data_IF_753861130346
#
_entry.id   IF_753861130346
#
_cell.length_a   1.000
_cell.length_b   1.000
_cell.length_c   1.000
_cell.angle_alpha   90.00
_cell.angle_beta   90.00
_cell.angle_gamma   90.00
#
_symmetry.space_group_name_H-M   'P 1'
#
loop_
_entity.id
_entity.type
_entity.pdbx_description
1 polymer ?
#
# COMPACT_ATOMS: atom_id res chain seq x y z
N UNK A 1 -18.76 -7.07 -17.67
CA UNK A 1 -17.40 -7.43 -16.77
C UNK A 1 -16.11 -7.25 -17.77
N UNK A 2 -15.47 -6.35 -17.50
CA UNK A 2 -14.47 -6.48 -18.30
C UNK A 2 -13.25 -6.59 -17.67
N UNK A 3 -12.23 -7.64 -18.09
CA UNK A 3 -11.38 -8.51 -17.37
C UNK A 3 -9.88 -7.85 -17.64
N UNK A 4 -9.58 -6.77 -17.01
CA UNK A 4 -7.92 -6.57 -17.58
C UNK A 4 -6.88 -6.85 -16.64
N UNK A 5 -6.05 -7.65 -17.31
CA UNK A 5 -5.09 -8.28 -16.70
C UNK A 5 -3.65 -7.23 -16.70
N UNK A 6 -2.66 -6.39 -15.62
CA UNK A 6 -1.55 -6.22 -16.35
C UNK A 6 -0.39 -7.28 -15.49
N UNK A 7 0.55 -7.52 -15.93
CA UNK A 7 1.76 -7.63 -15.69
C UNK A 7 2.60 -6.87 -14.85
N UNK A 8 3.02 -7.10 -14.04
CA UNK A 8 4.08 -6.43 -13.19
C UNK A 8 5.98 -6.75 -13.21
N UNK A 9 6.86 -6.07 -13.56
CA UNK A 9 8.10 -6.93 -13.39
C UNK A 9 8.34 -6.26 -11.89
N UNK A 10 8.53 -7.43 -11.26
CA UNK A 10 9.00 -7.90 -9.76
C UNK A 10 10.29 -6.72 -9.62
N UNK A 11 10.38 -5.96 -9.77
CA UNK A 11 11.84 -5.05 -9.84
C UNK A 11 11.83 -3.46 -9.87
N UNK A 12 11.93 -3.21 -9.49
CA UNK A 12 12.31 -1.53 -9.38
C UNK A 12 12.92 -0.77 -10.39
N UNK A 13 12.74 0.59 -10.89
CA UNK A 13 13.86 0.69 -11.82
C UNK A 13 15.04 1.13 -11.00
N UNK A 14 16.30 0.95 -11.91
CA UNK A 14 17.68 1.48 -11.39
C UNK A 14 17.37 2.71 -10.88
N UNK A 15 17.81 3.20 -9.78
CA UNK A 15 18.20 4.10 -9.10
C UNK A 15 16.84 5.13 -8.50
N UNK A 16 15.86 4.64 -8.71
CA UNK A 16 14.66 4.17 -7.67
C UNK A 16 14.89 4.64 -6.55
N UNK A 17 14.01 5.57 -5.80
CA UNK A 17 14.12 5.97 -4.53
C UNK A 17 12.68 5.42 -4.15
N UNK A 18 12.11 4.81 -4.55
CA UNK A 18 10.58 3.92 -4.16
C UNK A 18 10.91 2.53 -3.73
N UNK A 19 9.72 2.08 -3.40
CA UNK A 19 9.78 0.57 -2.65
C UNK A 19 8.84 -0.11 -3.66
N UNK A 20 9.27 -1.50 -3.59
CA UNK A 20 8.17 -2.54 -4.12
C UNK A 20 7.90 -3.22 -2.54
N UNK A 21 6.29 -3.10 -2.59
CA UNK A 21 5.74 -3.83 -1.47
C UNK A 21 4.62 -5.41 -2.27
N UNK A 22 4.92 -6.37 -1.23
CA UNK A 22 4.05 -7.33 -1.28
C UNK A 22 3.26 -6.79 -0.32
N UNK A 23 1.64 -6.88 -1.11
CA UNK A 23 0.38 -6.85 -0.28
C UNK A 23 -0.18 -7.67 0.99
N UNK A 24 -0.16 -7.87 1.84
CA UNK A 24 -0.60 -9.24 2.93
C UNK A 24 -2.31 -8.53 3.39
N UNK A 25 -2.40 -7.54 3.78
CA UNK A 25 -3.54 -7.43 4.32
C UNK A 25 -3.65 -5.87 3.89
N UNK A 26 -4.97 -5.86 3.95
CA UNK A 26 -5.86 -4.58 3.47
C UNK A 26 -6.83 -3.98 4.16
N UNK A 27 -7.08 -2.64 4.99
CA UNK A 27 -8.06 -2.15 5.39
C UNK A 27 -9.35 -1.77 5.04
N UNK A 28 -10.45 -1.55 5.17
CA UNK A 28 -11.95 -2.00 4.56
C UNK A 28 -12.86 -0.35 5.64
N UNK A 29 -12.19 0.74 5.12
CA UNK A 29 -12.24 1.70 6.03
C UNK A 29 -13.52 2.82 5.05
N UNK A 30 -14.43 3.00 6.30
CA UNK A 30 -15.86 3.80 5.74
C UNK A 30 -15.86 4.88 4.12
N UNK A 31 -14.58 5.36 4.73
CA UNK A 31 -13.95 6.72 3.80
C UNK A 31 -13.86 6.51 2.47
N UNK A 32 -13.55 4.98 2.10
CA UNK A 32 -13.26 4.72 0.91
C UNK A 32 -14.79 4.85 -0.28
N UNK A 33 -15.80 4.37 0.29
CA UNK A 33 -16.91 4.97 -0.17
C UNK A 33 -17.09 6.15 -0.98
N UNK A 34 -16.64 7.37 0.09
CA UNK A 34 -16.59 8.54 -0.22
C UNK A 34 -15.76 8.82 -1.91
N UNK A 35 -14.51 8.43 -1.87
CA UNK A 35 -13.61 8.35 -3.40
C UNK A 35 -14.19 7.90 -4.13
N UNK A 36 -15.33 6.98 -4.47
CA UNK A 36 -16.17 6.16 -5.40
C UNK A 36 -16.97 6.74 -5.96
N UNK A 37 -17.24 8.09 -5.46
CA UNK A 37 -18.21 9.22 -6.13
C UNK A 37 -17.26 10.80 -6.51
N UNK A 38 -17.30 11.43 -8.03
CA UNK A 38 -16.99 12.81 -7.93
C UNK A 38 -17.21 13.41 -7.41
N UNK A 39 -17.65 13.78 -5.87
CA UNK A 39 -17.63 15.03 -5.32
C UNK A 39 -16.56 15.72 -4.76
N UNK A 40 -16.80 17.10 -4.51
CA UNK A 40 -15.66 17.36 -3.73
C UNK A 40 -15.21 16.67 -2.77
N UNK A 41 -14.20 16.14 -2.91
CA UNK A 41 -13.55 15.05 -1.68
C UNK A 41 -12.13 15.62 -0.86
N UNK A 42 -12.53 15.45 0.43
CA UNK A 42 -11.14 16.13 1.10
C UNK A 42 -9.78 14.76 0.74
N UNK A 43 -10.13 13.34 0.27
CA UNK A 43 -8.99 13.12 -0.56
C UNK A 43 -9.19 12.22 -1.72
N UNK A 44 -8.37 12.98 -2.80
CA UNK A 44 -8.98 12.12 -4.59
C UNK A 44 -9.64 10.96 -4.62
N UNK A 45 -10.62 11.47 -5.41
CA UNK A 45 -11.74 10.11 -5.81
C UNK A 45 -10.33 9.03 -6.56
N UNK A 46 -11.65 7.73 -6.48
CA UNK A 46 -10.87 6.50 -6.93
C UNK A 46 -10.48 7.02 -9.16
N UNK A 47 -9.48 6.49 -9.25
CA UNK A 47 -9.38 6.47 -11.48
C UNK A 47 -10.06 5.24 -11.50
N UNK A 48 -11.20 5.37 -12.71
CA UNK A 48 -11.75 4.33 -13.23
C UNK A 48 -10.81 3.43 -13.59
N UNK A 49 -11.07 2.01 -13.62
CA UNK A 49 -10.44 1.83 -14.65
C UNK A 49 -8.52 0.78 -13.60
N UNK A 50 -8.49 1.58 -12.44
CA UNK A 50 -7.08 1.55 -11.84
C UNK A 50 -7.92 0.59 -10.45
N UNK A 51 -6.23 0.29 -9.65
CA UNK A 51 -6.72 -0.56 -8.61
C UNK A 51 -7.21 0.33 -7.45
N UNK A 52 -7.97 -0.22 -6.84
CA UNK A 52 -8.70 0.65 -5.29
C UNK A 52 -6.91 0.96 -4.78
N UNK A 53 -7.18 2.40 -3.65
CA UNK A 53 -5.96 2.60 -2.48
C UNK A 53 -6.94 2.93 -1.43
N UNK A 54 -6.01 2.26 -0.62
CA UNK A 54 -6.27 2.29 0.80
C UNK A 54 -5.41 1.74 1.73
N UNK A 55 -5.74 1.99 2.76
CA UNK A 55 -4.24 1.50 4.39
C UNK A 55 -4.49 -0.23 3.68
N UNK A 56 -3.09 -0.48 4.76
CA UNK A 56 -2.80 -1.49 4.57
C UNK A 56 -1.46 -2.50 5.14
N UNK A 57 -1.40 -3.29 5.24
CA UNK A 57 0.05 -3.84 5.68
C UNK A 57 1.05 -4.20 4.62
N UNK A 58 2.32 -4.24 4.62
CA UNK A 58 2.98 -5.06 3.47
C UNK A 58 4.26 -4.92 3.99
N UNK A 59 4.81 -6.31 2.73
CA UNK A 59 6.26 -6.52 3.19
C UNK A 59 6.73 -5.71 2.13
N UNK A 60 8.04 -4.83 2.49
CA UNK A 60 9.28 -4.61 1.20
C UNK A 60 10.40 -5.47 0.37
N UNK A 61 9.92 -5.98 -0.69
CA UNK A 61 10.65 -7.21 -1.29
C UNK A 61 11.78 -6.23 -1.94
N UNK A 62 11.85 -5.19 -2.61
CA UNK A 62 13.06 -4.17 -2.78
C UNK A 62 12.76 -2.79 -2.51
N UNK A 63 13.89 -1.86 -2.33
CA UNK A 63 14.07 -0.38 -1.34
C UNK A 63 15.08 -0.14 -2.24
N UNK A 64 14.55 1.37 -3.01
CA UNK A 64 15.51 2.44 -2.85
C UNK A 64 15.33 3.29 -2.00
N UNK A 65 15.13 3.14 -1.05
CA UNK A 65 15.08 4.08 -0.05
C UNK A 65 15.75 3.57 1.29
N UNK A 66 16.98 4.66 2.06
CA UNK A 66 17.96 3.98 3.04
C UNK A 66 16.82 3.79 3.94
N UNK A 67 15.64 4.36 4.14
CA UNK A 67 14.68 4.01 5.78
C UNK A 67 14.04 2.46 5.65
N UNK A 68 14.21 2.15 4.68
CA UNK A 68 13.38 0.42 4.54
C UNK A 68 14.04 -0.25 3.58
N UNK A 69 14.39 -1.46 4.66
CA UNK A 69 14.97 -2.66 3.88
C UNK A 69 14.15 -3.66 3.52
N UNK A 70 14.53 -4.68 2.48
CA UNK A 70 14.13 -5.95 2.28
C UNK A 70 13.83 -7.01 3.35
N UNK A 71 12.75 -7.29 3.67
CA UNK A 71 12.08 -7.96 4.60
C UNK A 71 10.95 -6.84 5.41
N UNK A 72 11.44 -5.55 5.66
CA UNK A 72 10.61 -5.02 6.70
C UNK A 72 9.05 -4.81 6.31
N UNK A 73 8.44 -4.51 7.43
CA UNK A 73 6.99 -4.62 7.69
C UNK A 73 6.45 -3.31 7.38
N UNK A 74 5.62 -2.80 7.02
CA UNK A 74 4.99 -1.40 6.80
C UNK A 74 3.64 -1.48 6.93
N UNK A 75 3.40 -0.38 7.37
CA UNK A 75 1.88 -0.14 7.05
C UNK A 75 1.96 1.69 6.38
N UNK A 76 0.87 1.25 5.41
CA UNK A 76 0.38 2.45 4.74
C UNK A 76 -0.18 2.49 3.90
N UNK A 77 -0.78 3.33 3.01
CA UNK A 77 -1.53 3.84 1.74
C UNK A 77 -0.75 2.74 0.90
N UNK A 78 -1.35 1.59 -0.14
CA UNK A 78 -1.02 0.71 -0.63
C UNK A 78 -2.57 0.40 -1.93
N UNK A 79 -2.13 -0.24 -3.21
CA UNK A 79 -3.08 -0.13 -4.24
C UNK A 79 -3.70 -1.56 -3.29
N UNK A 80 -4.95 -1.76 -4.03
CA UNK A 80 -5.83 -3.08 -3.70
C UNK A 80 -5.79 -4.02 -4.82
N UNK A 81 -4.35 -4.82 -4.49
CA UNK A 81 -3.27 -6.05 -5.48
C UNK A 81 -2.81 -6.37 -4.48
N UNK A 82 -1.83 -7.50 -5.21
CA UNK A 82 -0.99 -8.45 -4.69
C UNK A 82 0.70 -7.44 -4.23
N UNK A 83 0.78 -7.00 -5.42
CA UNK A 83 1.77 -6.21 -5.26
C UNK A 83 2.23 -4.54 -5.76
N UNK A 84 1.99 -3.58 -4.81
CA UNK A 84 2.58 -2.22 -5.12
C UNK A 84 4.01 -1.99 -5.18
N UNK A 85 4.03 -0.62 -6.32
CA UNK A 85 5.53 -0.11 -6.60
C UNK A 85 4.98 1.23 -6.02
N UNK A 86 5.21 1.75 -5.11
CA UNK A 86 5.59 3.52 -4.96
C UNK A 86 6.19 4.18 -5.09
N UNK A 87 6.69 5.35 -5.41
CA UNK A 87 7.94 6.11 -6.55
C UNK A 87 8.15 7.08 -4.86
N UNK A 88 7.27 7.08 -4.10
CA UNK A 88 7.55 7.91 -2.77
C UNK A 88 7.09 7.16 -1.32
N UNK A 89 8.22 6.85 -0.59
CA UNK A 89 7.77 6.47 0.88
C UNK A 89 7.59 7.24 1.95
N UNK A 90 6.72 8.54 1.59
CA UNK A 90 6.15 9.62 2.27
C UNK A 90 4.96 8.81 2.98
N UNK A 91 4.50 8.50 4.13
CA UNK A 91 3.25 8.24 4.40
C UNK A 91 3.02 6.53 4.50
N UNK A 92 4.57 5.51 4.75
CA UNK A 92 4.65 4.62 4.96
C UNK A 92 5.29 4.96 6.24
N UNK A 93 4.78 3.86 7.19
CA UNK A 93 5.21 3.81 8.51
C UNK A 93 6.15 2.05 9.01
N UNK A 94 7.08 2.65 9.30
CA UNK A 94 7.61 0.94 9.51
C UNK A 94 7.45 0.33 10.68
N UNK A 95 6.38 -0.87 10.46
CA UNK A 95 6.07 -1.58 11.94
C UNK A 95 7.66 -2.40 12.10
N UNK A 96 7.98 -2.05 13.59
CA UNK A 96 8.31 -2.43 14.97
C UNK A 96 8.00 -3.92 15.06
N UNK A 97 8.15 -4.99 14.27
CA UNK A 97 7.49 -6.25 14.81
C UNK A 97 8.47 -6.76 16.14
N UNK A 98 8.61 -6.14 17.21
CA UNK A 98 8.76 -6.48 18.13
C UNK A 98 8.59 -7.13 19.34
N UNK A 99 7.02 -7.59 18.76
CA UNK A 99 5.81 -7.68 19.54
C UNK A 99 5.04 -9.18 19.54
N UNK A 100 4.63 -10.02 20.07
CA UNK A 100 3.54 -11.07 19.53
C UNK A 100 2.44 -11.01 19.07
N UNK A 101 2.31 -9.57 18.34
CA UNK A 101 1.12 -8.74 17.99
C UNK A 101 1.09 -9.65 16.35
N UNK A 102 -0.32 -10.17 16.20
CA UNK A 102 -0.47 -10.37 14.76
C UNK A 102 -0.98 -8.66 13.26
N UNK A 103 0.55 -8.74 12.63
CA UNK A 103 0.10 -7.71 11.49
C UNK A 103 -1.36 -7.21 11.08
N UNK A 104 -2.20 -8.42 11.45
CA UNK A 104 -3.16 -7.75 10.50
C UNK A 104 -4.15 -6.71 12.12
N UNK A 105 -3.76 -6.57 12.81
CA UNK A 105 -3.94 -5.52 14.11
C UNK A 105 -3.93 -4.33 13.45
N UNK A 106 -2.77 -3.51 12.13
CA UNK A 106 -2.57 -2.59 11.94
C UNK A 106 -3.54 -2.20 11.02
N UNK A 107 -3.90 -3.24 10.41
CA UNK A 107 -5.22 -2.58 9.51
C UNK A 107 -6.74 -1.98 10.60
N UNK A 108 -6.66 -2.11 11.75
CA UNK A 108 -7.93 -2.20 12.67
C UNK A 108 -7.31 -1.51 14.17
N UNK A 109 -7.31 -2.28 15.32
CA UNK A 109 -7.37 -1.43 16.29
C UNK A 109 -5.70 -0.84 16.65
N UNK A 110 -4.93 -0.77 15.97
CA UNK A 110 -3.66 -0.33 15.78
C UNK A 110 -3.50 0.72 14.69
N UNK A 111 -4.65 0.77 13.95
CA UNK A 111 -4.30 2.13 12.29
C UNK A 111 -4.26 3.35 13.25
N UNK A 112 -3.10 3.85 13.94
CA UNK A 112 -2.98 5.48 14.11
C UNK A 112 -1.53 5.69 13.86
#
# INVERSE_FOLDING_TARGET
MTITSSTLKLKLPQSSKGVLLKNLYLSCDPYMRGRMSQREPYVDSFNPGSPITGYGVCKVLESGDPNFNEGDFVWGMTGWEEYTILNSTQGLFKIQHTTDIPLSYYTGILET
#
